data_IF_114903418216
#
_entry.id   IF_114903418216
#
_cell.length_a   1.000
_cell.length_b   1.000
_cell.length_c   1.000
_cell.angle_alpha   90.00
_cell.angle_beta   90.00
_cell.angle_gamma   90.00
#
_symmetry.space_group_name_H-M   'P 1'
#
loop_
_entity.id
_entity.type
_entity.pdbx_description
1 polymer ?
#
# COMPACT_ATOMS: atom_id res chain seq x y z
N UNK A 1 17.33 18.83 32.03
CA UNK A 1 17.01 20.11 31.16
C UNK A 1 15.73 19.02 31.48
N UNK A 2 14.21 19.66 32.05
CA UNK A 2 13.00 18.84 32.27
C UNK A 2 12.45 18.65 30.64
N UNK A 3 11.60 17.83 30.27
CA UNK A 3 11.41 17.64 29.06
C UNK A 3 10.23 18.34 28.76
N UNK A 4 10.51 19.67 27.69
CA UNK A 4 9.05 20.47 27.88
C UNK A 4 8.05 19.81 26.71
N UNK A 5 7.16 19.73 26.90
CA UNK A 5 5.85 18.84 26.18
C UNK A 5 4.85 20.00 25.65
N UNK A 6 4.96 20.28 24.58
CA UNK A 6 4.05 21.11 24.47
C UNK A 6 3.01 20.13 23.47
N UNK A 7 1.48 20.99 23.66
CA UNK A 7 0.37 20.34 23.02
C UNK A 7 0.37 20.95 21.50
N UNK A 8 -0.40 20.41 20.74
CA UNK A 8 -0.52 20.43 19.47
C UNK A 8 -0.82 22.16 19.13
N UNK A 9 -1.51 22.86 19.46
CA UNK A 9 -1.82 24.22 19.82
C UNK A 9 -0.80 25.08 19.67
N UNK A 10 0.00 24.77 21.15
CA UNK A 10 1.12 25.38 21.48
C UNK A 10 2.19 25.33 20.46
N UNK A 11 2.41 24.36 20.31
CA UNK A 11 3.46 23.81 19.07
C UNK A 11 3.11 24.54 17.92
N UNK A 12 2.24 24.63 17.62
CA UNK A 12 1.74 25.41 16.14
C UNK A 12 2.12 27.03 16.21
N UNK A 13 1.58 27.19 17.40
CA UNK A 13 1.90 28.81 17.55
C UNK A 13 3.67 28.90 17.98
N UNK A 14 4.01 28.01 18.26
CA UNK A 14 5.85 28.25 18.56
C UNK A 14 6.40 28.15 17.19
N UNK A 15 5.74 26.89 16.58
CA UNK A 15 6.23 26.81 15.34
C UNK A 15 6.17 27.86 14.36
N UNK A 16 5.20 28.95 14.46
CA UNK A 16 4.75 30.08 13.48
C UNK A 16 5.59 31.11 13.83
N UNK A 17 5.99 31.74 15.31
CA UNK A 17 6.83 32.56 15.38
C UNK A 17 8.30 32.22 15.15
N UNK A 18 8.74 30.84 15.22
CA UNK A 18 10.09 30.34 14.72
C UNK A 18 10.34 30.08 12.95
N UNK A 19 9.05 30.49 12.54
CA UNK A 19 9.24 30.59 10.54
C UNK A 19 9.09 31.88 10.53
N UNK A 20 8.51 32.70 11.22
CA UNK A 20 8.12 34.22 11.38
C UNK A 20 8.86 35.15 12.55
N UNK A 21 10.12 35.12 12.33
CA UNK A 21 10.85 35.86 13.67
C UNK A 21 10.90 37.33 13.53
N UNK A 22 10.36 38.00 14.51
CA UNK A 22 10.32 39.31 15.10
C UNK A 22 8.78 39.98 14.16
N UNK A 23 8.11 38.81 14.57
CA UNK A 23 6.04 39.49 14.12
C UNK A 23 5.70 40.12 15.45
N UNK A 24 4.85 40.97 15.66
CA UNK A 24 4.49 41.75 16.18
C UNK A 24 3.34 40.96 17.19
N UNK A 25 2.83 41.05 17.95
CA UNK A 25 1.90 40.51 18.84
C UNK A 25 0.67 40.66 18.09
N UNK A 26 0.51 41.98 17.69
CA UNK A 26 -1.05 42.37 16.82
C UNK A 26 -1.09 41.55 15.92
N UNK A 27 -0.04 41.10 15.01
CA UNK A 27 -0.19 40.50 13.90
C UNK A 27 -0.20 39.08 14.05
N UNK A 28 0.35 38.84 15.30
CA UNK A 28 0.09 37.11 15.48
C UNK A 28 -1.20 36.62 16.14
N UNK A 29 -2.01 37.94 17.03
CA UNK A 29 -3.07 37.80 16.90
C UNK A 29 -4.25 37.62 15.75
N UNK A 30 -4.04 38.49 14.85
CA UNK A 30 -4.58 38.60 14.05
C UNK A 30 -4.38 37.17 12.81
N UNK A 31 -2.98 36.63 13.08
CA UNK A 31 -2.74 35.32 12.24
C UNK A 31 -3.78 34.26 13.07
N UNK A 32 -4.30 34.05 14.43
CA UNK A 32 -4.80 33.38 15.66
C UNK A 32 -5.78 33.49 15.71
N UNK A 33 -6.87 34.21 14.98
CA UNK A 33 -8.07 34.91 15.91
C UNK A 33 -8.92 33.84 16.97
N UNK A 34 -8.57 32.61 16.38
CA UNK A 34 -9.25 31.62 17.27
C UNK A 34 -8.44 31.27 18.60
N UNK A 35 -7.36 31.68 18.76
CA UNK A 35 -6.42 31.64 19.98
C UNK A 35 -6.90 32.37 21.45
N UNK A 36 -8.34 32.16 21.56
CA UNK A 36 -8.73 33.09 22.91
C UNK A 36 -7.87 33.04 24.13
N UNK A 37 -6.95 32.18 24.34
CA UNK A 37 -5.74 32.27 25.67
C UNK A 37 -4.47 32.62 24.75
N UNK A 38 -4.35 33.16 23.62
CA UNK A 38 -2.97 33.89 22.78
C UNK A 38 -1.87 34.22 23.90
N UNK A 39 -2.79 35.05 24.54
CA UNK A 39 -1.65 35.65 25.73
C UNK A 39 -0.94 34.99 26.47
N UNK A 40 -2.12 34.03 26.80
CA UNK A 40 -1.63 33.44 28.24
C UNK A 40 -0.66 32.51 27.89
N UNK A 41 -0.96 31.48 26.78
CA UNK A 41 0.39 30.92 25.44
C UNK A 41 1.54 31.64 25.58
N UNK A 42 1.48 32.96 24.90
CA UNK A 42 2.78 33.49 24.93
C UNK A 42 4.01 34.06 26.13
N UNK A 43 2.71 34.28 27.02
CA UNK A 43 3.82 34.50 28.06
C UNK A 43 4.13 33.33 29.13
N UNK A 44 3.20 32.06 28.60
CA UNK A 44 4.24 30.91 29.14
C UNK A 44 5.44 30.20 28.17
N UNK A 45 5.43 31.10 27.19
CA UNK A 45 6.54 30.45 26.02
C UNK A 45 7.69 31.21 26.49
N UNK A 46 7.51 32.89 27.00
CA UNK A 46 8.66 33.56 27.95
C UNK A 46 9.10 33.06 28.99
N UNK A 47 8.31 32.68 29.81
CA UNK A 47 8.70 31.95 31.46
C UNK A 47 9.15 30.39 31.20
N UNK A 48 9.24 29.85 30.29
CA UNK A 48 9.75 28.73 29.82
C UNK A 48 10.86 28.81 28.95
N UNK A 49 11.23 29.93 28.73
CA UNK A 49 12.49 30.61 27.96
C UNK A 49 12.52 29.95 26.47
N UNK A 50 11.89 29.95 25.92
CA UNK A 50 11.16 29.29 24.90
C UNK A 50 11.43 30.54 23.49
N UNK A 51 10.63 32.08 23.84
CA UNK A 51 11.19 33.20 22.98
C UNK A 51 11.47 34.25 23.50
N UNK A 52 11.47 35.18 22.94
CA UNK A 52 11.94 36.61 23.50
C UNK A 52 11.17 37.48 22.95
N UNK A 53 10.71 38.20 24.24
CA UNK A 53 9.99 39.62 24.15
C UNK A 53 10.83 40.91 23.46
N UNK A 54 10.81 41.90 22.52
CA UNK A 54 11.47 42.50 22.41
C UNK A 54 11.01 43.66 21.59
N UNK A 55 11.35 45.28 22.18
CA UNK A 55 10.75 46.50 21.18
C UNK A 55 10.87 46.10 19.63
N UNK A 56 10.27 46.93 18.96
CA UNK A 56 10.29 46.92 17.62
C UNK A 56 11.46 47.78 17.12
N UNK A 57 12.39 48.58 17.96
CA UNK A 57 13.58 49.37 17.56
C UNK A 57 15.24 48.46 17.73
N UNK A 58 14.54 47.60 18.40
CA UNK A 58 15.41 46.39 18.95
C UNK A 58 16.03 45.30 17.57
N UNK A 59 16.31 45.67 16.46
CA UNK A 59 16.50 45.34 15.28
C UNK A 59 17.76 44.92 15.41
N UNK A 60 18.61 45.49 16.12
CA UNK A 60 20.39 44.82 16.71
C UNK A 60 20.62 44.12 17.43
N UNK A 61 21.24 42.82 16.82
CA UNK A 61 21.55 41.96 17.12
C UNK A 61 20.91 40.75 18.23
N UNK A 62 21.36 39.24 17.87
CA UNK A 62 20.78 38.01 18.24
C UNK A 62 21.76 38.32 19.57
N UNK A 63 21.59 38.50 20.50
CA UNK A 63 22.57 38.74 21.71
C UNK A 63 22.60 38.02 23.08
N UNK A 64 21.63 37.20 22.75
CA UNK A 64 21.62 35.37 23.64
C UNK A 64 20.64 36.12 24.91
N UNK A 65 20.23 37.26 25.08
CA UNK A 65 19.99 38.23 26.17
C UNK A 65 18.39 37.98 26.47
N UNK A 66 17.87 37.50 27.19
CA UNK A 66 16.98 37.50 27.63
C UNK A 66 16.05 39.14 28.04
N UNK A 67 15.45 39.15 27.58
CA UNK A 67 14.79 41.05 27.60
C UNK A 67 13.41 40.52 28.09
N UNK A 68 13.03 40.79 29.37
CA UNK A 68 11.28 40.70 29.91
C UNK A 68 11.07 42.24 29.54
N UNK A 69 9.57 41.77 28.97
CA UNK A 69 9.22 43.79 28.63
C UNK A 69 7.50 43.24 29.14
N UNK A 70 6.68 43.79 29.22
CA UNK A 70 5.11 43.58 29.53
C UNK A 70 4.63 43.35 27.63
N UNK A 71 4.29 41.76 27.60
CA UNK A 71 3.35 41.72 26.32
C UNK A 71 2.50 43.14 25.98
N UNK A 72 2.86 43.41 24.92
CA UNK A 72 2.38 44.52 23.93
C UNK A 72 1.98 44.77 22.99
N UNK A 73 0.66 45.10 22.15
CA UNK A 73 0.91 44.50 20.63
C UNK A 73 1.85 44.90 19.69
N UNK A 74 2.67 46.36 20.46
CA UNK A 74 3.81 46.15 19.62
C UNK A 74 5.22 45.46 20.18
N UNK A 75 5.03 44.40 20.41
CA UNK A 75 6.34 43.60 21.21
C UNK A 75 6.66 42.69 19.91
N UNK A 76 7.70 42.27 19.73
CA UNK A 76 8.14 41.35 18.83
C UNK A 76 8.67 40.09 19.52
N UNK A 77 8.26 39.13 18.64
CA UNK A 77 7.96 37.93 19.04
C UNK A 77 9.50 37.43 18.71
N UNK A 78 10.63 36.57 19.08
CA UNK A 78 11.72 35.52 18.60
C UNK A 78 11.50 34.47 19.09
N UNK A 79 11.75 33.35 18.57
CA UNK A 79 12.54 32.06 19.14
C UNK A 79 14.03 31.95 19.85
N UNK A 80 13.84 31.42 20.45
CA UNK A 80 15.60 31.39 21.36
C UNK A 80 15.82 30.22 21.88
N UNK A 81 17.41 29.89 21.84
CA UNK A 81 17.73 28.31 21.47
C UNK A 81 17.07 27.38 21.92
N UNK A 82 16.29 27.31 23.18
CA UNK A 82 15.19 26.13 23.59
C UNK A 82 14.43 26.09 23.01
N UNK A 83 14.02 26.90 22.51
CA UNK A 83 12.45 27.19 21.19
C UNK A 83 13.14 26.41 19.90
N UNK A 84 14.28 27.44 19.78
CA UNK A 84 14.70 26.42 18.03
C UNK A 84 15.36 25.02 17.86
N UNK A 85 15.25 24.46 19.41
CA UNK A 85 15.62 23.03 20.13
C UNK A 85 14.44 22.07 19.59
N UNK A 86 13.31 22.87 20.24
CA UNK A 86 11.97 22.13 20.35
C UNK A 86 11.16 22.05 18.82
N UNK A 87 11.81 23.28 17.78
CA UNK A 87 10.81 23.02 16.62
C UNK A 87 12.08 21.97 15.70
N UNK A 88 13.03 22.44 15.75
CA UNK A 88 14.41 21.43 14.62
C UNK A 88 14.46 19.95 15.43
N UNK A 89 14.19 19.53 16.26
CA UNK A 89 13.90 17.95 16.83
C UNK A 89 12.75 17.58 16.59
N UNK A 90 11.06 18.35 16.30
CA UNK A 90 10.14 18.17 16.15
C UNK A 90 10.52 17.69 13.98
N UNK A 91 10.69 18.73 13.38
CA UNK A 91 11.11 18.60 11.66
C UNK A 91 12.03 17.16 11.82
N UNK A 92 12.93 17.47 12.73
CA UNK A 92 13.92 15.86 12.43
C UNK A 92 13.21 14.51 12.56
N UNK A 93 12.19 14.59 13.65
CA UNK A 93 11.56 13.65 13.99
C UNK A 93 10.52 13.08 12.97
N UNK A 94 9.84 13.99 11.88
CA UNK A 94 9.40 14.09 11.51
C UNK A 94 9.68 13.69 9.86
N UNK A 95 11.30 13.99 9.43
CA UNK A 95 11.79 13.60 8.45
C UNK A 95 12.23 12.34 8.56
N UNK A 96 12.64 12.45 9.66
CA UNK A 96 12.69 10.34 10.26
C UNK A 96 12.19 9.41 10.08
N UNK A 97 10.53 9.81 10.58
CA UNK A 97 9.34 9.04 10.10
C UNK A 97 8.89 8.73 8.71
N UNK A 98 8.82 10.24 7.50
CA UNK A 98 8.91 10.38 6.35
C UNK A 98 10.02 9.48 5.93
N UNK A 99 10.99 9.22 5.80
CA UNK A 99 12.11 8.21 4.97
C UNK A 99 12.06 6.98 5.95
N UNK A 100 11.08 6.55 6.88
CA UNK A 100 10.73 5.57 7.46
C UNK A 100 9.76 4.54 6.95
N UNK A 101 8.57 5.45 6.66
CA UNK A 101 7.10 5.60 5.23
C UNK A 101 7.34 5.13 4.18
N UNK A 102 8.18 6.02 3.65
CA UNK A 102 8.58 5.34 2.09
C UNK A 102 8.30 4.21 1.63
N UNK A 103 9.59 3.28 2.27
CA UNK A 103 10.03 1.81 1.61
C UNK A 103 7.77 1.38 2.30
N UNK A 104 7.97 1.52 3.18
CA UNK A 104 6.81 0.83 3.28
C UNK A 104 5.48 0.78 1.70
N UNK A 105 5.37 2.25 1.37
CA UNK A 105 4.78 2.09 0.15
C UNK A 105 4.91 1.74 -0.65
N UNK A 106 6.48 1.29 -1.25
CA UNK A 106 6.59 0.70 -2.08
C UNK A 106 6.56 -0.48 -2.04
N UNK A 107 6.20 -1.31 -0.87
CA UNK A 107 6.55 -2.70 -0.69
C UNK A 107 4.77 -2.39 -0.95
N UNK A 108 3.61 -1.90 -0.34
CA UNK A 108 2.26 -1.88 -0.39
C UNK A 108 2.34 -1.88 -2.18
N UNK A 109 2.82 -0.67 -2.83
CA UNK A 109 2.70 -0.85 -3.94
C UNK A 109 3.26 -2.42 -5.31
N UNK A 110 4.50 -2.91 -4.70
CA UNK A 110 4.80 -4.41 -4.86
C UNK A 110 3.82 -5.18 -4.58
N UNK A 111 3.23 -5.50 -3.33
CA UNK A 111 2.81 -6.73 -3.28
C UNK A 111 1.58 -6.66 -4.15
N UNK A 112 0.52 -5.62 -4.02
CA UNK A 112 -0.24 -4.78 -5.09
C UNK A 112 -0.45 -5.60 -6.15
N UNK A 113 0.81 -4.84 -7.06
CA UNK A 113 1.06 -5.36 -8.11
C UNK A 113 1.54 -7.37 -8.18
N UNK A 114 2.13 -7.70 -7.11
CA UNK A 114 2.04 -9.34 -6.89
C UNK A 114 0.73 -9.66 -6.94
N UNK A 115 -0.03 -9.34 -6.03
CA UNK A 115 -1.29 -9.89 -6.22
C UNK A 115 -1.69 -10.07 -7.26
N UNK A 116 -2.28 -8.81 -8.14
CA UNK A 116 -2.96 -8.96 -9.26
C UNK A 116 -2.24 -10.09 -10.43
N UNK A 117 -0.95 -9.99 -10.83
CA UNK A 117 -0.01 -11.06 -10.70
C UNK A 117 -0.25 -12.60 -10.79
N UNK A 118 -0.72 -12.86 -9.30
CA UNK A 118 -1.07 -13.84 -9.04
C UNK A 118 -2.97 -14.47 -9.76
N UNK A 119 -3.01 -12.95 -9.47
CA UNK A 119 -5.05 -13.37 -10.10
C UNK A 119 -4.99 -13.82 -11.30
N UNK A 120 -4.33 -12.92 -12.18
CA UNK A 120 -4.17 -13.88 -13.82
C UNK A 120 -3.57 -14.71 -14.21
N UNK A 121 -2.61 -15.15 -13.13
CA UNK A 121 -1.87 -16.66 -13.54
C UNK A 121 -3.08 -17.35 -13.02
N UNK A 122 -3.70 -17.31 -12.00
CA UNK A 122 -4.51 -17.98 -11.25
C UNK A 122 -5.88 -18.26 -12.62
N UNK A 123 -6.52 -17.55 -13.18
CA UNK A 123 -7.43 -17.35 -14.27
C UNK A 123 -7.19 -17.95 -14.78
N UNK A 124 -5.44 -17.56 -16.07
CA UNK A 124 -5.15 -18.49 -17.30
C UNK A 124 -5.20 -20.31 -16.72
N UNK A 125 -4.77 -20.19 -15.60
CA UNK A 125 -4.57 -21.58 -14.95
C UNK A 125 -5.84 -22.58 -14.82
N UNK A 126 -6.77 -21.88 -14.56
CA UNK A 126 -8.19 -22.10 -14.87
C UNK A 126 -8.69 -22.41 -15.91
N UNK A 127 -8.51 -21.55 -16.75
CA UNK A 127 -8.77 -21.62 -18.01
C UNK A 127 -8.54 -22.62 -18.91
N UNK A 128 -7.29 -23.04 -18.88
CA UNK A 128 -6.30 -23.87 -19.47
C UNK A 128 -6.53 -25.34 -18.84
N UNK A 129 -7.20 -25.24 -17.58
CA UNK A 129 -7.71 -27.10 -16.81
C UNK A 129 -9.40 -27.26 -17.49
N UNK A 130 -10.01 -26.23 -17.23
CA UNK A 130 -11.28 -26.49 -18.07
C UNK A 130 -11.93 -26.60 -19.45
N UNK A 131 -10.34 -26.06 -20.36
CA UNK A 131 -10.41 -26.40 -21.86
C UNK A 131 -9.69 -27.72 -21.85
N UNK A 132 -8.90 -27.98 -21.18
CA UNK A 132 -8.06 -29.84 -20.84
C UNK A 132 -9.06 -30.67 -20.93
N UNK A 133 -10.06 -29.97 -19.57
CA UNK A 133 -10.81 -31.19 -19.19
C UNK A 133 -11.83 -31.45 -19.93
N UNK A 134 -12.63 -30.27 -20.64
CA UNK A 134 -14.01 -30.21 -22.03
C UNK A 134 -13.06 -31.33 -23.23
N UNK A 135 -12.27 -31.16 -23.32
CA UNK A 135 -11.24 -32.07 -24.32
C UNK A 135 -11.16 -33.37 -23.74
N UNK A 136 -10.29 -33.92 -22.73
CA UNK A 136 -10.25 -35.28 -22.23
C UNK A 136 -11.80 -35.66 -21.78
N UNK A 137 -12.93 -34.79 -21.64
CA UNK A 137 -14.25 -35.50 -21.85
C UNK A 137 -14.83 -35.77 -23.23
N UNK A 138 -14.43 -35.24 -23.89
CA UNK A 138 -14.94 -35.24 -25.87
C UNK A 138 -13.78 -36.38 -26.27
N UNK A 139 -12.71 -36.61 -25.76
CA UNK A 139 -11.98 -37.56 -25.94
C UNK A 139 -12.29 -39.39 -25.81
N UNK A 140 -12.73 -39.24 -24.28
CA UNK A 140 -13.51 -40.46 -23.53
C UNK A 140 -14.63 -40.49 -24.70
N UNK A 141 -15.37 -39.71 -24.89
CA UNK A 141 -16.44 -40.20 -25.90
C UNK A 141 -16.54 -40.54 -27.46
N UNK A 142 -15.83 -39.47 -27.67
CA UNK A 142 -15.23 -40.07 -29.40
C UNK A 142 -14.54 -41.62 -29.42
N UNK A 143 -13.50 -42.23 -28.29
CA UNK A 143 -12.90 -43.59 -28.25
C UNK A 143 -14.04 -44.27 -27.87
N UNK A 144 -15.00 -44.37 -26.98
CA UNK A 144 -16.05 -44.79 -26.40
C UNK A 144 -16.27 -45.45 -27.75
N UNK A 145 -17.04 -44.53 -28.36
CA UNK A 145 -18.19 -44.92 -29.58
C UNK A 145 -17.51 -45.24 -30.92
N UNK A 146 -16.21 -45.01 -31.33
CA UNK A 146 -15.52 -45.63 -31.71
C UNK A 146 -14.88 -47.45 -31.83
N UNK A 147 -14.93 -47.36 -30.64
CA UNK A 147 -14.61 -48.85 -30.03
C UNK A 147 -15.97 -49.56 -30.09
N UNK A 148 -17.16 -48.89 -30.48
CA UNK A 148 -18.93 -49.52 -29.96
C UNK A 148 -18.71 -49.82 -31.56
N UNK A 149 -17.92 -48.66 -32.59
CA UNK A 149 -18.61 -48.64 -34.28
C UNK A 149 -17.65 -49.78 -34.59
N UNK A 150 -16.25 -49.99 -34.06
CA UNK A 150 -15.13 -51.28 -34.49
C UNK A 150 -16.05 -52.72 -34.20
N UNK A 151 -16.43 -52.91 -33.18
CA UNK A 151 -17.21 -53.95 -32.95
C UNK A 151 -18.46 -54.17 -33.60
N UNK A 152 -19.19 -53.09 -33.78
CA UNK A 152 -19.95 -53.74 -34.78
C UNK A 152 -20.15 -53.70 -36.22
N UNK A 153 -18.52 -53.21 -36.70
CA UNK A 153 -18.05 -53.63 -37.88
C UNK A 153 -17.49 -54.91 -37.99
N UNK A 154 -16.68 -55.50 -36.86
CA UNK A 154 -16.00 -56.77 -37.13
C UNK A 154 -17.28 -57.96 -37.04
N UNK A 155 -18.52 -57.77 -36.20
CA UNK A 155 -19.78 -58.31 -36.64
C UNK A 155 -20.07 -58.28 -37.50
N UNK A 156 -20.50 -57.24 -38.16
CA UNK A 156 -21.38 -57.53 -39.59
C UNK A 156 -20.26 -58.27 -40.87
N UNK A 157 -18.93 -57.65 -40.78
CA UNK A 157 -17.74 -58.25 -41.40
C UNK A 157 -17.83 -60.18 -41.21
N UNK A 158 -17.94 -60.63 -40.05
CA UNK A 158 -18.10 -61.98 -39.82
C UNK A 158 -19.39 -62.52 -40.30
N UNK A 159 -20.33 -61.78 -39.89
CA UNK A 159 -22.09 -62.40 -40.53
C UNK A 159 -21.86 -61.99 -42.14
N UNK A 160 -21.28 -61.13 -43.02
CA UNK A 160 -21.14 -61.18 -44.18
C UNK A 160 -20.20 -62.06 -45.19
N UNK A 161 -19.36 -62.58 -44.11
CA UNK A 161 -18.66 -63.56 -44.63
C UNK A 161 -18.80 -64.93 -44.10
N UNK A 162 -19.78 -64.93 -43.09
CA UNK A 162 -20.19 -66.45 -43.04
C UNK A 162 -20.48 -67.74 -43.49
N UNK A 163 -20.99 -67.53 -44.73
CA UNK A 163 -21.38 -68.54 -45.63
C UNK A 163 -19.77 -68.86 -46.50
N UNK A 164 -18.45 -67.97 -46.59
CA UNK A 164 -17.45 -68.72 -46.96
C UNK A 164 -16.35 -68.88 -46.08
N UNK A 165 -16.96 -68.35 -44.74
CA UNK A 165 -15.98 -69.04 -43.25
C UNK A 165 -16.78 -70.63 -43.30
N UNK A 166 -17.89 -70.91 -43.17
CA UNK A 166 -18.16 -71.99 -43.06
C UNK A 166 -17.68 -72.78 -43.79
N UNK A 167 -17.95 -72.78 -45.27
CA UNK A 167 -17.24 -73.48 -46.54
C UNK A 167 -16.37 -73.59 -46.21
N UNK A 168 -15.36 -72.90 -45.94
CA UNK A 168 -14.05 -73.27 -45.85
C UNK A 168 -13.67 -73.96 -44.57
N UNK A 169 -14.08 -73.85 -43.32
CA UNK A 169 -14.36 -74.77 -42.08
C UNK A 169 -14.79 -76.26 -42.79
N UNK A 170 -15.77 -76.07 -43.44
CA UNK A 170 -16.04 -77.61 -43.87
C UNK A 170 -15.08 -78.04 -44.86
N UNK A 171 -14.78 -77.47 -45.70
CA UNK A 171 -13.89 -78.09 -46.48
C UNK A 171 -12.26 -78.46 -46.42
N UNK A 172 -11.95 -77.71 -45.09
CA UNK A 172 -11.02 -78.03 -44.34
C UNK A 172 -11.08 -79.14 -43.30
N UNK A 173 -12.45 -79.35 -42.76
CA UNK A 173 -12.71 -80.48 -42.06
C UNK A 173 -13.05 -81.80 -42.85
N UNK A 174 -13.12 -81.39 -44.41
CA UNK A 174 -13.16 -82.72 -45.32
C UNK A 174 -11.89 -82.91 -45.28
N UNK A 175 -11.08 -82.74 -45.38
CA UNK A 175 -9.66 -83.00 -45.87
C UNK A 175 -9.03 -83.31 -44.87
N UNK A 176 -9.52 -83.45 -43.69
CA UNK A 176 -9.07 -83.92 -42.18
C UNK A 176 -10.19 -85.30 -41.61
N UNK A 177 -10.67 -85.89 -42.85
CA UNK A 177 -11.45 -87.31 -43.01
C UNK A 177 -12.41 -86.73 -41.79
N UNK A 178 -12.69 -86.06 -41.15
CA UNK A 178 -13.81 -85.65 -40.16
C UNK A 178 -15.26 -84.95 -40.81
N UNK A 179 -16.09 -85.68 -41.41
CA UNK A 179 -17.53 -85.84 -41.61
C UNK A 179 -18.58 -85.71 -40.01
#
# INVERSE_FOLDING_TARGET
>A
MSEITLDNRSFSLLEYIYNNPYISYASLKTTFPSYNDIEDLVLSFDEQHLISLREASSLEADTDQYETYNLVDSSHLVTITSGNAIIEQAKRRTDEFNTKLKPLYDIADKTTSLAESASIRADLAKEQADSARKTSISAKFKANLSFILSVITAICSLLANADKIVHNVQKILSYLGLQ
#
